data_IF_469885264113
#
_entry.id   IF_469885264113
#
_cell.length_a   1.000
_cell.length_b   1.000
_cell.length_c   1.000
_cell.angle_alpha   90.00
_cell.angle_beta   90.00
_cell.angle_gamma   90.00
#
_symmetry.space_group_name_H-M   'P 1'
#
loop_
_entity.id
_entity.type
_entity.pdbx_description
1 polymer ?
#
# COMPACT_ATOMS: atom_id res chain seq x y z
N UNK A 1 -56.65 17.76 -51.65
CA UNK A 1 -57.07 17.66 -49.98
C UNK A 1 -55.79 16.92 -48.81
N UNK A 2 -55.41 17.94 -48.50
CA UNK A 2 -55.40 17.80 -46.84
C UNK A 2 -55.13 16.83 -46.35
N UNK A 3 -54.34 16.56 -45.28
CA UNK A 3 -54.23 17.51 -43.98
C UNK A 3 -52.88 17.23 -43.11
N UNK A 4 -51.72 17.34 -42.96
CA UNK A 4 -51.19 18.42 -41.79
C UNK A 4 -51.43 17.01 -40.53
N UNK A 5 -50.22 16.96 -39.95
CA UNK A 5 -50.61 16.19 -37.86
C UNK A 5 -49.30 15.44 -37.83
N UNK A 6 -48.55 16.52 -37.05
CA UNK A 6 -47.53 16.34 -36.39
C UNK A 6 -47.95 16.51 -35.14
N UNK A 7 -47.73 15.48 -33.94
CA UNK A 7 -47.55 16.12 -33.06
C UNK A 7 -45.63 15.66 -32.35
N UNK A 8 -44.85 16.55 -32.13
CA UNK A 8 -43.76 16.43 -30.98
C UNK A 8 -44.00 15.88 -30.08
N UNK A 9 -43.34 14.82 -29.53
CA UNK A 9 -43.09 14.54 -28.05
C UNK A 9 -41.27 14.46 -27.38
N UNK A 10 -41.39 15.94 -27.14
CA UNK A 10 -39.99 15.85 -26.45
C UNK A 10 -40.06 15.39 -24.51
N UNK A 11 -39.33 14.24 -24.57
CA UNK A 11 -39.64 13.97 -23.49
C UNK A 11 -37.89 14.03 -22.62
N UNK A 12 -38.13 15.39 -22.39
CA UNK A 12 -36.75 15.82 -21.23
C UNK A 12 -37.19 14.78 -19.78
N UNK A 13 -36.06 13.96 -19.93
CA UNK A 13 -35.95 13.10 -19.07
C UNK A 13 -35.01 13.72 -18.21
N UNK A 14 -34.46 14.37 -17.18
CA UNK A 14 -34.21 15.20 -16.18
C UNK A 14 -33.53 13.73 -15.58
N UNK A 15 -32.72 13.09 -15.84
CA UNK A 15 -31.51 11.83 -15.13
C UNK A 15 -31.05 13.19 -13.52
N UNK A 16 -31.98 13.08 -12.33
CA UNK A 16 -30.99 13.38 -10.82
C UNK A 16 -29.69 12.42 -10.71
N UNK A 17 -28.77 12.80 -11.31
CA UNK A 17 -27.77 12.06 -10.83
C UNK A 17 -27.38 12.04 -9.43
N UNK A 18 -28.26 11.06 -8.54
CA UNK A 18 -27.36 11.32 -7.32
C UNK A 18 -26.31 10.80 -7.11
N UNK A 19 -25.28 11.90 -6.51
CA UNK A 19 -23.97 11.97 -6.26
C UNK A 19 -24.32 10.96 -4.92
N UNK A 20 -23.30 10.15 -5.34
CA UNK A 20 -22.66 9.18 -4.16
C UNK A 20 -22.56 10.14 -3.16
N UNK A 21 -22.63 10.12 -1.62
CA UNK A 21 -22.42 10.28 -0.53
C UNK A 21 -20.84 10.15 -1.01
N UNK A 22 -19.84 11.79 -0.68
CA UNK A 22 -18.91 11.95 -0.92
C UNK A 22 -17.96 11.44 0.39
N UNK A 23 -17.12 10.31 0.72
CA UNK A 23 -16.74 9.86 2.12
C UNK A 23 -16.22 11.21 2.77
N UNK A 24 -16.49 11.44 3.89
CA UNK A 24 -16.14 12.59 4.89
C UNK A 24 -14.59 12.54 5.38
N UNK A 25 -14.14 13.39 4.65
CA UNK A 25 -12.47 13.75 4.65
C UNK A 25 -12.15 13.21 6.16
N UNK A 26 -11.06 12.55 6.49
CA UNK A 26 -10.26 11.98 8.00
C UNK A 26 -10.30 13.22 8.62
N UNK A 27 -10.23 13.11 9.42
CA UNK A 27 -9.53 14.61 10.98
C UNK A 27 -7.94 14.73 10.38
N UNK A 28 -7.78 16.22 10.19
CA UNK A 28 -6.52 16.25 10.30
C UNK A 28 -5.78 16.69 11.80
N UNK A 29 -6.80 17.36 12.85
CA UNK A 29 -6.27 17.45 14.05
C UNK A 29 -6.66 16.25 15.08
N UNK A 30 -6.86 17.00 15.94
CA UNK A 30 -6.96 15.71 17.18
C UNK A 30 -8.39 15.05 16.95
N UNK A 31 -8.24 13.44 17.94
CA UNK A 31 -9.47 12.54 17.55
C UNK A 31 -9.48 12.15 19.16
N UNK A 32 -10.79 12.38 19.41
CA UNK A 32 -11.36 11.13 20.85
C UNK A 32 -12.28 12.11 21.65
N UNK A 33 -12.99 11.63 22.99
CA UNK A 33 -13.74 12.19 23.58
C UNK A 33 -12.79 13.64 24.32
N UNK A 34 -13.81 14.79 24.73
CA UNK A 34 -13.17 15.67 25.44
C UNK A 34 -12.09 15.20 26.78
N UNK A 35 -12.57 13.99 27.43
CA UNK A 35 -12.03 13.56 28.88
C UNK A 35 -11.18 12.47 28.16
N UNK A 36 -10.93 11.65 27.10
CA UNK A 36 -9.56 11.26 26.29
C UNK A 36 -8.64 12.02 26.11
N UNK A 37 -8.87 12.99 25.40
CA UNK A 37 -7.92 14.43 25.08
C UNK A 37 -7.27 15.10 26.40
N UNK A 38 -8.04 15.00 27.18
CA UNK A 38 -7.29 15.07 28.91
C UNK A 38 -6.63 14.62 29.30
N UNK A 39 -7.00 13.13 29.03
CA UNK A 39 -5.69 11.79 29.52
C UNK A 39 -4.27 12.44 28.62
N UNK A 40 -4.92 12.38 27.32
CA UNK A 40 -3.09 13.00 26.50
C UNK A 40 -2.52 13.85 26.94
N UNK A 41 -3.29 15.23 27.32
CA UNK A 41 -2.62 16.18 27.54
C UNK A 41 -1.90 16.18 29.01
N UNK A 42 -2.37 15.38 29.69
CA UNK A 42 -0.96 14.96 31.05
C UNK A 42 -0.31 14.48 30.63
N UNK A 43 0.42 14.05 29.32
CA UNK A 43 1.19 13.30 28.91
C UNK A 43 2.90 13.90 28.46
N UNK A 44 3.44 13.83 28.98
CA UNK A 44 4.89 14.21 28.77
C UNK A 44 5.84 13.83 27.70
N UNK A 45 5.97 14.22 26.32
CA UNK A 45 6.85 13.42 25.49
C UNK A 45 8.34 14.29 25.54
N UNK A 46 9.32 13.25 25.88
CA UNK A 46 10.84 13.78 25.93
C UNK A 46 11.58 13.14 24.79
N UNK A 47 12.71 13.94 24.24
CA UNK A 47 13.59 13.00 23.00
C UNK A 47 12.85 12.60 21.71
N UNK A 48 13.34 11.69 21.50
CA UNK A 48 12.72 11.18 19.73
C UNK A 48 13.51 12.11 18.44
N UNK A 49 14.71 12.18 18.66
CA UNK A 49 15.40 12.58 17.31
C UNK A 49 16.33 11.69 16.80
N UNK A 50 16.90 12.08 15.21
CA UNK A 50 17.16 10.65 14.80
C UNK A 50 18.05 9.73 15.59
N UNK A 51 18.54 9.87 16.66
CA UNK A 51 19.46 9.63 17.16
C UNK A 51 19.21 9.18 18.82
N UNK A 52 18.10 9.55 18.84
CA UNK A 52 17.79 9.45 20.38
C UNK A 52 15.98 8.67 20.41
N UNK A 53 15.89 7.48 21.22
CA UNK A 53 14.83 6.92 21.82
C UNK A 53 13.92 8.15 22.28
N UNK A 54 12.00 8.32 21.84
CA UNK A 54 11.65 9.28 22.89
C UNK A 54 11.12 8.14 24.24
N UNK A 55 10.78 9.73 25.19
CA UNK A 55 9.90 9.13 26.24
C UNK A 55 8.98 9.17 26.84
N UNK A 56 8.11 9.16 26.88
CA UNK A 56 7.03 9.32 27.64
C UNK A 56 6.64 9.15 29.05
N UNK A 57 5.92 10.33 29.79
CA UNK A 57 5.64 10.20 31.13
C UNK A 57 4.17 10.53 31.20
N UNK A 58 3.76 10.10 32.38
CA UNK A 58 2.32 10.90 33.22
C UNK A 58 2.59 10.24 34.48
N UNK A 59 1.20 11.09 35.61
CA UNK A 59 1.52 10.90 36.62
C UNK A 59 0.45 9.98 37.25
N UNK A 60 -0.94 9.39 36.48
CA UNK A 60 -1.34 8.97 36.78
C UNK A 60 -1.65 7.57 36.14
N UNK A 61 -1.43 6.53 36.79
CA UNK A 61 -1.01 5.37 35.71
C UNK A 61 -1.66 3.96 35.97
N UNK A 62 -2.28 3.26 35.41
CA UNK A 62 -2.30 3.23 33.95
C UNK A 62 -3.16 4.78 32.99
N UNK A 63 -2.70 4.47 32.01
CA UNK A 63 -3.10 5.75 31.25
C UNK A 63 -4.21 4.63 30.19
N UNK A 64 -5.68 5.31 30.90
CA UNK A 64 -6.69 4.70 29.95
C UNK A 64 -7.60 5.20 29.31
N UNK A 65 -7.81 5.22 28.14
CA UNK A 65 -9.05 5.94 27.21
C UNK A 65 -9.50 4.90 26.41
N UNK A 66 -11.01 5.66 26.13
CA UNK A 66 -12.13 4.85 25.83
C UNK A 66 -12.55 4.62 24.32
N UNK A 67 -11.38 5.53 23.32
CA UNK A 67 -11.41 5.01 22.38
C UNK A 67 -10.01 5.26 21.88
N UNK A 68 -9.79 5.19 20.63
CA UNK A 68 -8.35 5.35 20.25
C UNK A 68 -8.26 7.06 20.22
N UNK A 69 -7.36 7.74 20.33
CA UNK A 69 -7.17 9.01 20.77
C UNK A 69 -6.00 9.72 20.52
N UNK A 70 -5.87 10.57 19.75
CA UNK A 70 -5.14 11.58 19.50
C UNK A 70 -5.07 12.65 19.50
N UNK A 71 -3.64 13.21 19.97
CA UNK A 71 -2.85 14.70 19.86
C UNK A 71 -2.12 14.99 19.09
N UNK A 72 -1.89 16.55 18.11
CA UNK A 72 -0.66 16.45 17.26
C UNK A 72 0.14 17.47 18.52
N UNK A 73 1.11 16.97 17.97
CA UNK A 73 2.33 17.36 19.25
C UNK A 73 3.39 18.31 18.07
N UNK A 74 2.98 18.30 17.20
CA UNK A 74 3.80 19.28 15.66
C UNK A 74 3.31 18.93 14.88
N UNK A 75 2.87 19.92 14.08
CA UNK A 75 1.96 20.15 12.57
C UNK A 75 2.55 19.72 11.59
N UNK A 76 2.45 19.05 10.55
CA UNK A 76 2.98 18.63 9.49
C UNK A 76 2.18 19.71 8.50
N UNK A 77 2.76 18.91 7.35
CA UNK A 77 2.04 20.38 5.68
C UNK A 77 1.77 18.85 4.71
N UNK A 78 0.97 19.43 3.40
CA UNK A 78 1.06 18.70 2.18
C UNK A 78 -0.04 17.69 2.70
N UNK A 79 -0.27 16.46 1.45
CA UNK A 79 -1.68 16.07 1.14
C UNK A 79 -1.50 15.14 2.59
N UNK A 80 -2.92 15.19 3.11
CA UNK A 80 -2.90 13.85 4.57
C UNK A 80 -3.16 12.33 3.94
N UNK A 81 -2.88 12.08 4.99
CA UNK A 81 -3.11 10.40 4.71
C UNK A 81 -4.64 10.06 4.33
N UNK A 82 -5.25 8.97 3.24
CA UNK A 82 -6.48 8.32 3.33
C UNK A 82 -6.21 6.75 3.86
N UNK A 83 -7.49 6.00 3.52
CA UNK A 83 -6.88 4.48 3.78
C UNK A 83 -6.82 4.16 2.87
N UNK A 84 -5.92 3.19 2.67
CA UNK A 84 -5.24 2.88 1.66
C UNK A 84 -3.67 3.33 1.34
N UNK A 85 -3.36 4.48 1.89
CA UNK A 85 -1.94 5.14 2.23
C UNK A 85 -1.30 4.02 2.53
N UNK A 86 0.25 4.57 1.88
CA UNK A 86 1.30 4.08 2.82
C UNK A 86 2.23 5.19 3.77
N UNK A 87 1.90 5.09 5.40
CA UNK A 87 2.25 6.18 6.11
C UNK A 87 4.31 5.57 6.52
N UNK A 88 5.12 6.20 5.98
CA UNK A 88 6.61 5.72 6.37
C UNK A 88 6.90 6.57 7.33
N UNK A 89 7.16 6.36 8.51
CA UNK A 89 7.44 6.82 10.14
C UNK A 89 8.15 6.31 10.89
N UNK A 90 8.99 7.36 12.04
CA UNK A 90 9.58 6.98 13.14
C UNK A 90 8.75 6.63 14.13
N UNK A 91 8.55 5.41 14.62
CA UNK A 91 7.47 4.53 15.50
C UNK A 91 7.62 5.04 17.05
N UNK A 92 7.79 4.99 17.97
CA UNK A 92 8.11 4.35 19.41
C UNK A 92 6.72 4.23 19.64
N UNK A 93 6.78 2.93 20.23
CA UNK A 93 5.61 2.24 20.82
C UNK A 93 5.29 1.48 22.65
N UNK A 94 4.80 1.91 23.72
CA UNK A 94 4.99 1.86 24.81
C UNK A 94 3.71 1.13 25.63
N UNK A 95 3.94 0.73 26.51
CA UNK A 95 2.56 0.42 27.41
C UNK A 95 2.08 1.55 28.57
N UNK A 96 0.62 1.55 28.38
CA UNK A 96 0.02 2.45 29.24
C UNK A 96 -0.11 2.37 30.30
N UNK A 97 0.38 0.81 30.84
CA UNK A 97 0.19 1.07 32.22
C UNK A 97 1.80 1.37 33.04
N UNK A 98 2.95 1.75 32.06
CA UNK A 98 3.65 1.85 32.96
C UNK A 98 4.67 2.93 32.19
N UNK A 99 4.30 2.85 31.27
CA UNK A 99 5.56 3.76 30.16
C UNK A 99 6.23 2.96 29.43
N UNK A 100 7.11 1.70 30.06
CA UNK A 100 8.10 1.02 29.10
C UNK A 100 7.97 0.98 27.75
N UNK A 101 8.80 0.95 27.15
CA UNK A 101 9.06 0.65 25.54
C UNK A 101 8.96 -0.88 25.01
N UNK A 102 7.97 -0.96 24.33
CA UNK A 102 7.35 -2.00 23.49
C UNK A 102 8.28 -2.08 22.27
N UNK A 103 8.65 -1.15 21.74
CA UNK A 103 9.23 -1.26 20.23
C UNK A 103 9.40 0.01 19.64
N UNK A 104 10.79 0.59 18.94
CA UNK A 104 10.81 1.86 18.51
C UNK A 104 11.40 1.59 17.46
N UNK A 105 11.37 2.07 16.50
CA UNK A 105 12.69 2.72 15.11
C UNK A 105 13.59 3.96 15.02
N UNK A 106 13.17 5.06 16.07
CA UNK A 106 13.82 5.59 16.51
C UNK A 106 15.54 5.10 16.35
N UNK A 107 15.79 4.72 17.63
CA UNK A 107 17.22 4.39 17.56
C UNK A 107 17.99 3.24 16.34
N UNK A 108 17.45 2.44 15.25
CA UNK A 108 17.76 2.00 14.24
C UNK A 108 17.48 3.38 12.87
N UNK A 109 16.84 4.35 12.87
CA UNK A 109 17.44 5.02 11.91
C UNK A 109 16.40 4.52 10.80
N UNK A 110 16.00 3.41 11.17
CA UNK A 110 14.69 3.09 10.07
C UNK A 110 13.44 3.18 10.13
N UNK A 111 12.76 3.92 9.22
CA UNK A 111 11.59 4.53 9.50
C UNK A 111 10.79 3.04 8.94
N UNK A 112 9.15 2.97 9.17
CA UNK A 112 8.27 1.72 9.40
C UNK A 112 7.56 2.37 8.11
N UNK A 113 7.31 1.70 7.11
CA UNK A 113 6.04 2.09 6.39
C UNK A 113 4.87 1.44 6.58
N UNK A 114 3.97 1.79 6.59
CA UNK A 114 2.71 0.73 7.46
C UNK A 114 1.15 1.23 5.94
N UNK A 115 0.46 0.34 6.15
CA UNK A 115 -0.57 0.58 4.97
C UNK A 115 -1.78 0.50 5.70
N UNK A 116 -2.63 1.90 5.58
CA UNK A 116 -3.69 2.18 6.16
C UNK A 116 -4.51 1.56 5.88
N UNK A 117 -4.96 0.49 6.48
CA UNK A 117 -5.69 -0.77 5.79
C UNK A 117 -5.77 -1.60 7.11
N UNK A 118 -7.18 -1.65 8.06
CA UNK A 118 -7.34 -1.92 8.79
C UNK A 118 -7.98 -3.83 9.04
N UNK A 119 -7.80 -3.95 7.93
CA UNK A 119 -7.34 -5.83 7.47
C UNK A 119 -5.87 -6.22 7.60
N UNK A 120 -4.98 -5.59 7.67
CA UNK A 120 -3.80 -5.61 7.53
C UNK A 120 -2.73 -5.04 8.62
N UNK A 121 -3.15 -3.91 9.37
CA UNK A 121 -2.87 -2.94 10.37
C UNK A 121 -3.55 -3.24 11.16
N UNK A 122 -3.04 -3.22 12.46
CA UNK A 122 -3.80 -2.80 14.48
C UNK A 122 -5.28 -1.83 14.46
N UNK A 123 -6.29 -1.84 14.11
CA UNK A 123 -6.87 -0.66 13.73
C UNK A 123 -6.79 0.34 14.18
N UNK A 124 -6.21 0.81 15.68
CA UNK A 124 -5.79 2.13 16.48
C UNK A 124 -4.69 2.56 15.48
N UNK A 125 -3.61 2.11 15.32
CA UNK A 125 -2.67 2.44 14.28
C UNK A 125 -3.18 3.14 13.06
N UNK A 126 -4.00 2.40 12.44
CA UNK A 126 -4.93 3.23 11.32
C UNK A 126 -5.85 4.21 11.80
N UNK A 127 -6.76 3.71 12.90
CA UNK A 127 -7.59 5.64 13.12
C UNK A 127 -6.29 6.42 13.24
N UNK A 128 -5.76 6.26 14.01
CA UNK A 128 -4.38 7.23 14.92
C UNK A 128 -3.59 8.25 13.88
N UNK A 129 -3.67 7.25 12.37
CA UNK A 129 -2.67 7.60 11.67
C UNK A 129 -3.22 8.56 10.37
N UNK A 130 -4.96 8.46 10.53
CA UNK A 130 -5.69 8.49 9.47
C UNK A 130 -5.38 10.45 9.42
N UNK A 131 -5.45 10.68 7.91
CA UNK A 131 -4.99 12.30 8.19
C UNK A 131 -4.47 13.01 8.53
N UNK A 132 -3.08 12.18 8.65
CA UNK A 132 -1.84 12.82 9.08
C UNK A 132 -1.50 13.46 7.95
N UNK A 133 -0.75 14.24 7.87
CA UNK A 133 0.62 14.60 7.00
C UNK A 133 1.94 14.35 7.47
N UNK A 134 2.85 14.50 5.89
CA UNK A 134 4.20 14.60 6.32
C UNK A 134 4.51 15.65 7.08
N UNK A 135 5.21 15.29 7.89
CA UNK A 135 6.18 16.13 9.42
C UNK A 135 5.17 16.47 10.49
N UNK A 136 4.12 15.64 10.67
CA UNK A 136 3.11 15.52 11.66
C UNK A 136 4.20 14.94 12.61
N UNK A 137 4.54 15.35 13.91
CA UNK A 137 4.40 14.80 15.08
C UNK A 137 3.23 14.57 15.93
N UNK A 138 2.75 13.15 15.95
CA UNK A 138 2.03 12.65 17.07
C UNK A 138 1.43 11.79 18.00
N UNK A 139 1.28 12.19 18.95
CA UNK A 139 0.85 11.30 20.12
C UNK A 139 -0.36 10.49 19.98
N UNK A 140 -0.58 9.30 20.23
CA UNK A 140 -2.16 7.92 19.83
C UNK A 140 -2.19 7.65 21.11
N UNK A 141 -3.09 7.43 22.03
CA UNK A 141 -3.27 6.17 22.80
C UNK A 141 -5.03 5.23 22.45
N UNK A 142 -4.00 4.01 22.33
CA UNK A 142 -4.69 2.89 21.96
C UNK A 142 -5.44 2.53 22.76
N UNK A 143 -6.52 2.04 22.78
CA UNK A 143 -7.46 1.13 23.80
C UNK A 143 -7.29 -0.56 23.25
N UNK A 144 -7.43 -1.75 24.10
CA UNK A 144 -7.33 -3.31 24.03
C UNK A 144 -8.35 -3.62 22.81
N UNK A 145 -9.31 -2.98 22.54
CA UNK A 145 -10.55 -3.53 21.54
C UNK A 145 -9.87 -2.57 20.19
N UNK A 146 -8.94 -1.65 20.11
CA UNK A 146 -8.63 -0.99 18.75
C UNK A 146 -7.10 -1.70 18.49
N UNK A 147 -6.81 -2.31 19.17
CA UNK A 147 -5.11 -2.82 19.54
C UNK A 147 -5.62 -4.77 18.87
N UNK A 148 -5.18 -5.38 20.32
CA UNK A 148 -5.22 -6.80 20.31
C UNK A 148 -6.15 -6.83 21.27
N UNK A 149 -7.19 -6.34 21.52
CA UNK A 149 -8.40 -7.07 21.92
C UNK A 149 -8.21 -7.57 23.30
N UNK A 150 -9.30 -8.51 24.41
CA UNK A 150 -9.06 -8.94 25.14
C UNK A 150 -7.46 -10.40 25.76
N UNK A 151 -7.66 -10.83 24.18
CA UNK A 151 -6.51 -12.29 24.40
C UNK A 151 -4.77 -11.46 24.59
N UNK A 152 -4.83 -9.66 24.05
CA UNK A 152 -3.93 -9.12 24.30
C UNK A 152 -2.47 -10.02 23.37
N UNK A 153 -1.38 -9.41 23.23
CA UNK A 153 -0.29 -10.27 22.37
C UNK A 153 1.11 -10.66 23.64
N UNK A 154 0.75 -11.76 24.07
CA UNK A 154 2.00 -12.19 24.99
C UNK A 154 3.48 -11.74 24.30
N UNK A 155 3.25 -12.63 23.50
CA UNK A 155 4.95 -12.68 23.08
C UNK A 155 5.84 -10.83 22.60
N UNK A 156 5.03 -10.23 22.76
CA UNK A 156 5.41 -8.87 23.04
C UNK A 156 4.78 -8.26 24.07
N UNK A 157 4.92 -8.42 25.26
CA UNK A 157 4.74 -8.65 26.42
C UNK A 157 3.09 -7.48 27.01
N UNK A 158 1.98 -7.58 25.88
CA UNK A 158 1.08 -6.71 25.75
C UNK A 158 -0.02 -7.59 26.37
N UNK A 159 -0.79 -7.18 27.79
CA UNK A 159 -2.00 -8.16 28.24
C UNK A 159 -3.54 -7.72 27.68
N UNK A 160 -4.11 -8.30 27.97
CA UNK A 160 -5.66 -7.77 26.96
C UNK A 160 -6.40 -6.42 28.02
N UNK A 161 -5.88 -6.47 28.74
CA UNK A 161 -5.70 -5.11 29.50
C UNK A 161 -5.63 -3.39 28.89
N UNK A 162 -4.58 -3.82 27.95
CA UNK A 162 -3.05 -2.80 28.10
C UNK A 162 -3.46 -1.59 27.27
N UNK A 163 -3.48 -0.49 27.56
CA UNK A 163 -3.56 0.33 27.04
C UNK A 163 -2.35 0.54 26.21
N UNK A 164 -1.89 0.98 24.81
CA UNK A 164 -1.24 1.32 24.48
C UNK A 164 -0.82 2.54 23.99
N UNK A 165 0.38 3.44 23.84
CA UNK A 165 1.09 4.22 23.82
C UNK A 165 1.82 4.79 22.27
N UNK A 166 1.30 5.27 21.49
CA UNK A 166 2.46 5.33 20.21
C UNK A 166 2.39 6.65 19.50
N UNK A 167 3.78 6.89 19.55
CA UNK A 167 4.72 8.29 19.18
C UNK A 167 4.80 8.03 17.72
N UNK A 168 4.56 8.89 16.92
CA UNK A 168 4.65 8.78 15.29
C UNK A 168 4.84 9.85 15.03
N UNK A 169 6.66 9.54 14.12
CA UNK A 169 6.69 11.34 13.57
C UNK A 169 6.59 10.66 11.54
N UNK A 170 5.66 11.18 11.13
CA UNK A 170 5.53 10.99 9.95
C UNK A 170 6.29 11.46 9.16
N UNK A 171 7.29 10.56 8.25
CA UNK A 171 7.87 10.99 7.44
C UNK A 171 7.59 11.44 5.73
N UNK A 172 6.73 10.29 5.59
CA UNK A 172 6.29 10.63 4.19
C UNK A 172 4.82 9.98 4.00
N UNK A 173 4.04 10.15 3.08
CA UNK A 173 2.74 9.54 2.53
C UNK A 173 2.70 9.34 0.80
N UNK A 174 2.40 7.72 0.81
CA UNK A 174 2.87 7.62 -0.10
C UNK A 174 0.82 6.61 -0.67
N UNK A 175 0.13 7.55 -1.70
CA UNK A 175 -1.21 7.03 -1.82
C UNK A 175 -0.66 5.66 -3.38
N UNK A 176 -1.12 5.15 -3.20
CA UNK A 176 -0.83 3.86 -4.62
C UNK A 176 -1.68 3.86 -5.23
N UNK A 177 -1.36 4.03 -6.56
CA UNK A 177 -1.80 3.82 -7.80
C UNK A 177 -3.08 3.15 -7.82
N UNK A 178 -4.26 2.47 -8.80
CA UNK A 178 -5.05 1.65 -9.04
C UNK A 178 -4.75 0.66 -9.99
N UNK A 179 -3.90 1.02 -10.90
CA UNK A 179 -3.28 0.77 -12.48
C UNK A 179 -2.37 1.98 -12.51
N UNK A 180 -1.70 1.46 -13.49
CA UNK A 180 -0.81 2.22 -14.52
C UNK A 180 -0.92 3.31 -15.09
N UNK A 181 -0.57 4.38 -14.94
CA UNK A 181 -1.18 5.81 -15.57
C UNK A 181 0.14 6.74 -16.25
N UNK A 182 0.56 6.66 -17.28
CA UNK A 182 1.19 7.53 -18.27
C UNK A 182 1.39 7.19 -19.92
N UNK A 183 2.37 7.48 -19.92
CA UNK A 183 2.12 7.50 -21.51
C UNK A 183 2.61 6.21 -22.03
N UNK A 184 1.54 5.78 -23.02
CA UNK A 184 2.10 4.25 -23.88
C UNK A 184 2.71 4.65 -24.57
N UNK A 185 3.55 2.96 -24.85
CA UNK A 185 4.66 3.06 -25.17
C UNK A 185 4.03 1.89 -26.96
N UNK A 186 4.44 2.06 -27.78
CA UNK A 186 4.35 1.17 -28.98
C UNK A 186 5.12 -0.06 -28.53
N UNK A 187 3.76 -1.12 -29.35
CA UNK A 187 4.52 -2.48 -28.87
C UNK A 187 5.43 -3.06 -29.71
N UNK A 188 6.57 -3.74 -28.78
CA UNK A 188 7.62 -4.02 -30.41
C UNK A 188 7.35 -5.22 -30.55
N UNK A 189 7.52 -5.57 -31.99
CA UNK A 189 7.15 -6.88 -32.94
C UNK A 189 7.78 -7.84 -32.16
N UNK A 190 7.14 -8.99 -32.24
CA UNK A 190 7.38 -10.27 -31.77
C UNK A 190 7.47 -10.48 -30.34
N UNK A 191 7.23 -9.32 -29.46
CA UNK A 191 6.71 -9.38 -28.16
C UNK A 191 4.84 -9.85 -27.84
N UNK A 192 4.85 -10.32 -26.38
CA UNK A 192 3.65 -10.84 -26.56
C UNK A 192 2.44 -8.64 -26.50
N UNK A 193 1.41 -9.12 -27.14
CA UNK A 193 0.29 -8.24 -27.02
C UNK A 193 -0.59 -7.72 -25.87
N UNK A 194 -0.55 -7.15 -25.44
CA UNK A 194 -1.80 -7.04 -24.37
C UNK A 194 -2.73 -6.05 -24.22
N UNK A 195 -3.83 -6.23 -23.89
CA UNK A 195 -4.75 -5.29 -23.61
C UNK A 195 -5.35 -5.73 -22.29
N UNK A 196 -6.18 -4.49 -22.27
CA UNK A 196 -6.47 -4.34 -20.67
C UNK A 196 -8.00 -3.95 -20.28
N UNK A 197 -7.91 -4.25 -19.44
CA UNK A 197 -9.69 -3.94 -18.71
C UNK A 197 -9.45 -4.05 -17.25
N UNK A 198 -10.05 -2.92 -16.72
CA UNK A 198 -9.96 -2.32 -15.27
C UNK A 198 -10.67 -3.59 -14.27
N UNK A 199 -11.58 -4.57 -14.54
CA UNK A 199 -12.44 -5.43 -13.69
C UNK A 199 -11.19 -6.38 -13.57
N UNK A 200 -10.73 -7.34 -14.84
CA UNK A 200 -10.05 -8.43 -15.00
C UNK A 200 -8.43 -8.13 -14.97
N UNK A 201 -7.72 -7.22 -15.29
CA UNK A 201 -6.47 -6.92 -15.70
C UNK A 201 -6.00 -7.11 -16.59
N UNK A 202 -4.92 -7.18 -17.00
CA UNK A 202 -3.91 -7.66 -18.69
C UNK A 202 -4.48 -8.74 -18.75
N UNK A 203 -4.68 -8.65 -20.08
CA UNK A 203 -5.32 -9.98 -21.09
C UNK A 203 -3.72 -9.70 -21.71
N UNK A 204 -2.96 -10.79 -22.00
CA UNK A 204 -1.82 -11.27 -22.30
C UNK A 204 -1.86 -12.40 -23.53
N UNK A 205 -1.33 -11.87 -24.81
CA UNK A 205 -1.53 -12.78 -25.80
C UNK A 205 -0.23 -12.74 -26.46
N UNK A 206 0.14 -14.28 -26.03
CA UNK A 206 1.61 -14.57 -26.70
C UNK A 206 1.77 -14.88 -28.21
N UNK A 207 2.61 -15.00 -29.02
CA UNK A 207 2.98 -14.84 -30.32
C UNK A 207 2.75 -16.27 -31.09
N UNK A 208 2.27 -16.54 -31.60
CA UNK A 208 2.20 -18.17 -32.34
C UNK A 208 3.17 -18.35 -33.48
N UNK A 209 3.90 -19.51 -33.38
CA UNK A 209 4.71 -19.55 -33.99
C UNK A 209 6.58 -19.27 -34.29
N UNK A 210 6.27 -18.43 -32.84
CA UNK A 210 7.96 -17.35 -32.50
C UNK A 210 8.70 -18.85 -31.39
N UNK A 211 9.35 -18.78 -31.05
CA UNK A 211 10.04 -19.75 -30.09
C UNK A 211 10.35 -18.43 -29.05
N UNK A 212 10.55 -18.97 -27.57
CA UNK A 212 10.91 -17.99 -26.33
C UNK A 212 11.96 -17.68 -26.45
N UNK A 213 11.71 -16.39 -25.93
CA UNK A 213 13.11 -15.63 -26.01
C UNK A 213 13.80 -15.92 -24.61
N UNK A 214 15.30 -16.34 -25.02
CA UNK A 214 16.28 -16.99 -24.22
C UNK A 214 16.97 -16.28 -23.71
N UNK A 215 17.14 -14.88 -23.46
CA UNK A 215 17.28 -13.77 -22.18
C UNK A 215 16.26 -12.96 -21.79
N UNK A 216 16.33 -12.46 -20.34
CA UNK A 216 15.27 -11.75 -19.86
C UNK A 216 14.95 -10.25 -20.87
N UNK A 217 13.60 -10.23 -20.91
CA UNK A 217 13.20 -9.14 -21.92
C UNK A 217 11.94 -8.50 -20.56
N UNK A 218 12.32 -6.59 -20.56
CA UNK A 218 11.80 -6.14 -19.76
C UNK A 218 11.51 -4.92 -20.22
N UNK A 219 10.47 -4.53 -21.00
CA UNK A 219 9.66 -3.68 -22.27
C UNK A 219 8.75 -3.09 -21.23
N UNK A 220 8.78 -1.71 -21.14
CA UNK A 220 7.98 -0.63 -21.01
C UNK A 220 6.68 -0.75 -22.12
N UNK A 221 5.15 -0.77 -21.52
CA UNK A 221 4.16 -0.84 -22.16
C UNK A 221 3.46 0.71 -21.72
N UNK A 222 3.33 1.34 -20.71
CA UNK A 222 3.19 2.60 -20.29
C UNK A 222 4.56 3.16 -19.77
N UNK A 223 4.99 4.62 -19.62
CA UNK A 223 6.06 4.82 -18.90
C UNK A 223 5.11 5.82 -18.16
N UNK A 224 5.06 5.65 -16.72
CA UNK A 224 4.97 6.11 -15.61
C UNK A 224 5.64 7.65 -15.36
N UNK A 225 4.94 8.38 -14.62
CA UNK A 225 5.21 9.79 -14.02
C UNK A 225 5.94 9.72 -12.81
N UNK A 226 5.56 9.03 -11.47
CA UNK A 226 5.97 8.72 -10.33
C UNK A 226 7.60 8.87 -10.11
N UNK A 227 7.87 8.20 -8.98
CA UNK A 227 8.71 8.14 -8.65
C UNK A 227 9.70 6.79 -8.99
N UNK A 228 11.18 6.93 -9.37
CA UNK A 228 12.20 6.03 -10.64
C UNK A 228 12.40 4.77 -8.67
N UNK A 229 12.41 3.93 -9.33
CA UNK A 229 12.28 2.87 -8.58
C UNK A 229 13.73 2.00 -8.45
N UNK A 230 14.46 2.04 -6.74
CA UNK A 230 15.52 2.02 -6.42
C UNK A 230 15.41 0.16 -6.17
N UNK A 231 16.74 -0.09 -5.83
CA UNK A 231 17.14 -1.44 -5.17
C UNK A 231 16.91 -1.28 -3.65
N UNK A 232 15.96 -1.39 -2.61
CA UNK A 232 15.60 -1.61 -1.16
C UNK A 232 14.43 -0.76 -1.24
N UNK A 233 14.14 -0.71 -2.22
CA UNK A 233 12.50 -0.12 -2.34
C UNK A 233 11.43 -1.04 -1.85
N UNK A 234 10.29 -1.15 -1.38
CA UNK A 234 9.25 -1.98 -1.71
C UNK A 234 8.63 -1.73 -2.69
N UNK A 235 8.61 -2.39 -3.70
CA UNK A 235 7.11 -2.37 -4.83
C UNK A 235 6.04 -2.93 -4.30
N UNK A 236 5.11 -1.82 -4.66
CA UNK A 236 3.42 -2.35 -4.61
C UNK A 236 2.87 -2.99 -5.29
N UNK A 237 2.53 -3.66 -6.59
CA UNK A 237 2.27 -4.23 -7.86
C UNK A 237 1.00 -4.84 -7.96
N UNK A 238 0.18 -4.65 -9.48
CA UNK A 238 -0.82 -5.67 -9.88
C UNK A 238 0.09 -6.39 -10.86
N UNK A 239 -0.52 -7.37 -10.88
CA UNK A 239 0.37 -8.47 -12.14
C UNK A 239 -0.49 -8.92 -12.55
N UNK A 240 -0.53 -9.85 -13.87
CA UNK A 240 -0.78 -11.22 -14.08
C UNK A 240 0.61 -11.63 -14.96
N UNK A 241 0.56 -13.28 -15.06
CA UNK A 241 1.89 -13.81 -15.17
C UNK A 241 1.22 -15.53 -16.40
N UNK A 242 1.90 -15.44 -17.12
CA UNK A 242 1.17 -16.52 -18.33
C UNK A 242 2.17 -17.34 -18.98
N UNK A 243 1.86 -18.80 -19.02
CA UNK A 243 3.02 -19.55 -19.90
C UNK A 243 3.12 -18.75 -21.03
N UNK A 244 4.69 -18.87 -21.49
CA UNK A 244 4.92 -18.40 -23.11
C UNK A 244 4.28 -19.50 -23.65
N UNK A 245 4.43 -21.00 -23.52
CA UNK A 245 4.11 -22.04 -25.01
C UNK A 245 2.71 -22.00 -25.06
N UNK A 246 1.85 -21.95 -24.42
CA UNK A 246 0.30 -21.63 -24.02
C UNK A 246 -1.11 -20.68 -23.89
N UNK A 247 -0.01 -19.37 -23.56
CA UNK A 247 -0.61 -18.55 -22.86
C UNK A 247 -1.60 -18.69 -21.49
N UNK A 248 -1.27 -19.75 -21.13
CA UNK A 248 -2.51 -20.35 -19.65
C UNK A 248 -1.75 -19.43 -18.37
N UNK A 249 -2.83 -18.56 -17.54
CA UNK A 249 -2.84 -18.02 -16.59
C UNK A 249 -2.35 -18.85 -15.26
N UNK A 250 -1.13 -18.62 -14.96
CA UNK A 250 -0.57 -19.60 -13.89
C UNK A 250 -0.48 -18.65 -12.27
N UNK A 251 -0.84 -17.15 -12.53
CA UNK A 251 -0.99 -16.20 -11.48
C UNK A 251 -1.51 -14.91 -11.30
N UNK A 252 -2.75 -14.17 -11.04
CA UNK A 252 -2.83 -12.99 -11.14
C UNK A 252 -3.08 -12.10 -9.93
N UNK A 253 -2.39 -11.18 -9.42
CA UNK A 253 -3.24 -10.45 -8.44
C UNK A 253 -4.54 -9.53 -8.41
N UNK A 254 -4.96 -9.49 -10.03
CA UNK A 254 -6.12 -8.77 -10.38
C UNK A 254 -7.21 -9.67 -9.97
N UNK A 255 -7.18 -11.14 -10.34
CA UNK A 255 -8.24 -11.94 -9.53
C UNK A 255 -8.32 -12.04 -7.93
N UNK A 256 -7.72 -11.73 -7.46
CA UNK A 256 -7.53 -11.48 -6.07
C UNK A 256 -8.05 -10.53 -5.31
N UNK A 257 -7.87 -9.27 -6.31
CA UNK A 257 -8.16 -7.75 -6.04
C UNK A 257 -7.63 -7.64 -4.96
N UNK A 258 -5.98 -7.56 -4.79
CA UNK A 258 -5.20 -7.58 -3.49
C UNK A 258 -3.78 -7.51 -4.43
N UNK A 259 -3.57 -6.18 -4.30
CA UNK A 259 -1.94 -5.71 -4.76
C UNK A 259 -0.90 -7.06 -4.09
N UNK A 260 0.79 -7.54 -4.72
CA UNK A 260 1.10 -7.51 -4.59
C UNK A 260 2.77 -6.82 -3.78
N UNK A 261 3.28 -7.02 -2.63
CA UNK A 261 4.75 -6.21 -2.12
C UNK A 261 5.78 -6.81 -2.16
N UNK A 262 6.94 -6.35 -2.46
CA UNK A 262 8.30 -7.25 -2.39
C UNK A 262 9.39 -6.44 -2.37
N UNK A 263 9.91 -6.33 -1.61
CA UNK A 263 11.66 -5.96 -1.47
C UNK A 263 12.32 -5.67 -2.83
N UNK A 264 12.60 -4.70 -3.55
CA UNK A 264 13.50 -5.03 -4.72
C UNK A 264 15.23 -5.27 -4.40
N UNK A 265 15.78 -5.63 -4.87
CA UNK A 265 16.85 -6.86 -4.75
C UNK A 265 17.17 -7.68 -3.79
N UNK A 266 16.30 -7.68 -3.03
CA UNK A 266 15.97 -8.28 -1.84
C UNK A 266 16.15 -10.43 -2.13
N UNK A 267 16.38 -10.82 -3.22
CA UNK A 267 16.58 -12.08 -3.18
C UNK A 267 14.79 -12.90 -2.96
N UNK A 268 14.27 -12.01 -2.51
CA UNK A 268 12.55 -12.83 -1.73
C UNK A 268 11.57 -13.09 -3.04
N UNK A 269 11.96 -12.78 -3.89
CA UNK A 269 11.51 -13.24 -5.52
C UNK A 269 11.96 -13.32 -6.87
N UNK A 270 11.54 -13.90 -7.99
CA UNK A 270 12.77 -14.42 -8.96
C UNK A 270 13.55 -13.03 -9.30
N UNK A 271 14.79 -13.77 -9.99
CA UNK A 271 15.54 -12.75 -10.08
C UNK A 271 14.80 -11.97 -11.58
N UNK A 272 14.15 -12.36 -12.15
CA UNK A 272 13.34 -11.09 -13.19
C UNK A 272 12.57 -10.19 -12.19
N UNK A 273 12.48 -10.16 -11.15
CA UNK A 273 11.20 -9.20 -10.76
C UNK A 273 12.09 -8.32 -9.83
N UNK A 274 13.33 -8.71 -8.95
CA UNK A 274 14.45 -8.07 -8.73
C UNK A 274 15.32 -7.09 -9.62
N UNK A 275 15.31 -7.34 -10.48
CA UNK A 275 16.34 -6.45 -11.55
C UNK A 275 15.38 -5.92 -12.61
N UNK A 276 13.82 -6.19 -13.28
CA UNK A 276 13.20 -5.80 -13.77
C UNK A 276 12.50 -4.55 -13.83
N UNK A 277 12.60 -3.89 -12.68
CA UNK A 277 11.72 -2.99 -12.42
C UNK A 277 12.59 -1.91 -11.89
N UNK A 278 13.92 -1.76 -11.12
CA UNK A 278 15.39 -0.97 -10.90
C UNK A 278 15.11 0.21 -12.38
N UNK A 279 15.19 1.24 -11.68
CA UNK A 279 14.74 2.60 -13.05
C UNK A 279 13.28 2.86 -13.85
N UNK A 280 12.98 1.84 -13.67
CA UNK A 280 11.45 1.97 -13.71
C UNK A 280 10.94 2.83 -12.97
N UNK A 281 9.60 3.68 -13.30
CA UNK A 281 8.81 4.89 -12.37
C UNK A 281 7.76 4.19 -12.21
N UNK A 282 6.93 4.69 -10.91
CA UNK A 282 5.67 4.06 -10.56
C UNK A 282 4.69 4.65 -11.35
N UNK A 283 3.76 3.80 -11.77
CA UNK A 283 3.31 4.66 -12.33
C UNK A 283 3.42 3.78 -13.87
N UNK A 284 4.07 2.95 -14.17
CA UNK A 284 4.39 2.16 -15.49
C UNK A 284 3.72 0.81 -15.47
N UNK A 285 3.89 0.45 -16.75
CA UNK A 285 3.46 -1.12 -17.07
C UNK A 285 4.59 -1.56 -17.61
N UNK A 286 5.04 -2.81 -16.94
CA UNK A 286 5.83 -3.57 -17.85
C UNK A 286 5.56 -4.90 -18.26
N UNK A 287 5.86 -5.08 -19.34
CA UNK A 287 6.40 -6.67 -19.78
C UNK A 287 7.33 -7.18 -19.18
N UNK A 288 7.43 -7.98 -18.56
CA UNK A 288 8.46 -9.01 -18.72
C UNK A 288 8.72 -10.35 -19.57
N UNK A 289 9.69 -10.53 -19.87
CA UNK A 289 9.71 -12.10 -20.41
C UNK A 289 10.81 -12.70 -19.78
N UNK A 290 10.54 -13.97 -19.25
CA UNK A 290 11.45 -14.53 -18.07
C UNK A 290 11.86 -15.69 -18.61
N UNK A 291 12.65 -16.35 -19.30
CA UNK A 291 13.25 -17.52 -18.90
C UNK A 291 13.62 -18.38 -18.23
N UNK A 292 13.99 -19.65 -18.06
CA UNK A 292 13.85 -20.46 -16.81
C UNK A 292 14.43 -19.66 -15.74
N UNK A 293 16.03 -19.56 -16.16
CA UNK A 293 17.46 -19.55 -15.67
C UNK A 293 17.30 -18.17 -14.71
N UNK A 294 16.54 -17.22 -14.94
CA UNK A 294 15.55 -15.72 -14.69
C UNK A 294 14.31 -16.16 -13.53
N UNK A 295 13.82 -16.98 -13.43
CA UNK A 295 12.28 -17.44 -13.17
C UNK A 295 13.36 -18.47 -12.00
N UNK A 296 12.15 -19.31 -12.22
CA UNK A 296 11.72 -20.75 -11.20
C UNK A 296 13.13 -21.57 -11.48
N UNK A 297 13.70 -21.60 -12.37
CA UNK A 297 15.01 -22.20 -12.58
C UNK A 297 14.49 -23.86 -13.52
N UNK A 298 15.39 -25.08 -13.08
CA UNK A 298 14.78 -26.22 -13.41
C UNK A 298 14.19 -27.08 -12.56
N UNK A 299 13.79 -26.36 -11.29
CA UNK A 299 12.92 -26.99 -10.49
C UNK A 299 11.58 -26.47 -10.79
N UNK A 300 11.35 -25.51 -11.66
CA UNK A 300 9.90 -24.64 -11.71
C UNK A 300 9.53 -24.76 -10.44
N UNK A 301 7.50 -23.81 -10.72
CA UNK A 301 7.17 -24.19 -9.48
C UNK A 301 5.69 -24.56 -9.89
N UNK A 302 5.81 -26.43 -9.48
CA UNK A 302 4.83 -27.64 -9.59
C UNK A 302 3.39 -26.56 -8.79
N UNK A 303 2.80 -27.51 -9.28
CA UNK A 303 2.12 -28.15 -10.39
C UNK A 303 2.41 -27.47 -11.83
N UNK A 304 2.12 -25.61 -11.78
CA UNK A 304 1.55 -24.89 -12.53
C UNK A 304 2.60 -24.70 -13.45
N UNK A 305 4.10 -24.55 -13.22
CA UNK A 305 5.35 -24.39 -13.91
C UNK A 305 6.20 -25.59 -13.74
N UNK A 306 6.44 -25.85 -14.96
CA UNK A 306 8.26 -26.78 -14.92
C UNK A 306 9.24 -25.82 -15.32
N UNK A 307 10.71 -26.69 -15.53
CA UNK A 307 11.85 -26.13 -15.14
C UNK A 307 11.90 -25.94 -16.50
N UNK A 308 11.45 -26.01 -17.38
CA UNK A 308 11.37 -25.65 -18.67
C UNK A 308 10.53 -24.50 -19.26
N UNK A 309 9.76 -23.85 -18.65
CA UNK A 309 8.67 -22.75 -19.17
C UNK A 309 8.73 -21.73 -18.93
N UNK A 310 9.20 -21.03 -20.12
CA UNK A 310 9.34 -19.18 -20.13
C UNK A 310 7.91 -18.80 -19.88
N UNK A 311 8.29 -17.42 -18.68
CA UNK A 311 6.87 -16.75 -18.33
C UNK A 311 6.78 -15.41 -18.86
N UNK A 312 5.75 -14.99 -19.18
CA UNK A 312 5.26 -13.56 -19.42
C UNK A 312 4.54 -13.26 -18.24
N UNK A 313 4.85 -12.03 -17.93
CA UNK A 313 4.60 -11.28 -16.99
C UNK A 313 3.98 -9.61 -17.58
N UNK A 314 2.75 -9.21 -17.52
CA UNK A 314 2.53 -7.76 -16.94
C UNK A 314 2.20 -7.14 -15.80
N UNK A 315 3.51 -6.33 -15.45
CA UNK A 315 3.20 -5.42 -13.85
C UNK A 315 2.94 -4.35 -13.90
N UNK A 316 1.64 -3.71 -13.23
CA UNK A 316 1.95 -2.52 -12.85
C UNK A 316 2.55 -1.87 -12.13
N UNK A 317 3.12 -0.89 -12.07
CA UNK A 317 3.84 -0.28 -10.53
C UNK A 317 2.89 0.52 -9.74
N UNK A 318 2.39 0.48 -8.72
CA UNK A 318 1.94 1.05 -7.99
C UNK A 318 2.07 2.00 -7.45
N UNK A 319 3.04 1.64 -6.71
CA UNK A 319 4.49 2.61 -4.99
C UNK A 319 5.41 2.17 -4.89
N UNK A 320 6.33 2.94 -4.77
CA UNK A 320 7.55 2.35 -3.97
C UNK A 320 7.60 3.23 -3.19
N UNK A 321 8.56 2.72 -2.05
CA UNK A 321 8.48 3.53 -0.73
C UNK A 321 9.39 2.81 0.14
#
# INVERSE_FOLDING_TARGET
GSTAGTPSGTSTGTGTVTASPTAAAAPTGPIGSTADLAVLGAVTVSGGSATAAPSVQWATKPLVVTSTTRTILTPGSGTPSSLGSIVTANLALFKGSDGSVLDSTFESGTPQPLELDPAKTVPGFVTGLLGLSPGTRALIVIPPKDAFGDAGRAEIGVSGTENLVLLADIISITTPLKQAQGAAIDPVVGLPTVSFDVATGPKITVPTGTGAPTTLISQLLIEGTGAVVKVGDTLMVHYTGVLWKDGSVFDSSWTRAQPFSFAVGGGNVIKAWDQGFVGKKVGSRVLLVVPPADGYGAAGSPPKISGTDTLVFVVDILAAF
#
